data_IF_156581907254
#
_entry.id   IF_156581907254
#
_cell.length_a   1.000
_cell.length_b   1.000
_cell.length_c   1.000
_cell.angle_alpha   90.00
_cell.angle_beta   90.00
_cell.angle_gamma   90.00
#
_symmetry.space_group_name_H-M   'P 1'
#
loop_
_entity.id
_entity.type
_entity.pdbx_description
1 polymer ?
#
# COMPACT_ATOMS: atom_id res chain seq x y z
N UNK A 1 -10.50 -10.42 -13.00
CA UNK A 1 -8.94 -10.09 -12.21
C UNK A 1 -8.88 -8.22 -12.13
N UNK A 2 -8.38 -8.06 -12.93
CA UNK A 2 -8.63 -6.46 -13.10
C UNK A 2 -9.55 -5.64 -12.91
N UNK A 3 -10.32 -5.73 -12.98
CA UNK A 3 -12.21 -5.40 -12.46
C UNK A 3 -11.64 -5.11 -10.93
N UNK A 4 -11.32 -6.12 -10.87
CA UNK A 4 -12.13 -6.25 -9.38
C UNK A 4 -10.86 -5.21 -8.50
N UNK A 5 -9.84 -5.24 -9.26
CA UNK A 5 -8.80 -4.27 -8.45
C UNK A 5 -8.86 -2.98 -8.68
N UNK A 6 -9.60 -2.60 -10.25
CA UNK A 6 -9.89 -1.46 -10.63
C UNK A 6 -10.79 -0.77 -9.47
N UNK A 7 -12.13 -1.87 -8.80
CA UNK A 7 -12.50 -1.22 -8.67
C UNK A 7 -12.84 -1.15 -6.65
N UNK A 8 -11.49 -1.74 -6.35
CA UNK A 8 -11.15 -1.53 -5.08
C UNK A 8 -10.20 -0.33 -4.91
N UNK A 9 -9.41 -0.09 -6.39
CA UNK A 9 -8.66 1.30 -6.12
C UNK A 9 -9.54 2.51 -5.88
N UNK A 10 -10.46 2.49 -6.87
CA UNK A 10 -11.90 3.46 -7.37
C UNK A 10 -12.24 4.14 -5.88
N UNK A 11 -12.82 2.49 -4.58
CA UNK A 11 -13.63 2.72 -3.24
C UNK A 11 -12.48 3.60 -2.72
N UNK A 12 -11.41 2.83 -2.53
CA UNK A 12 -10.37 3.82 -1.81
C UNK A 12 -9.63 4.43 -1.77
N UNK A 13 -9.77 5.37 -3.10
CA UNK A 13 -8.86 6.61 -3.40
C UNK A 13 -9.93 7.76 -3.32
N UNK A 14 -11.44 7.07 -3.40
CA UNK A 14 -12.50 8.05 -2.86
C UNK A 14 -12.48 8.16 -1.36
N UNK A 15 -12.30 7.33 -0.86
CA UNK A 15 -12.50 7.38 0.90
C UNK A 15 -10.93 7.81 1.56
N UNK A 16 -9.95 7.56 0.39
CA UNK A 16 -9.10 8.46 1.61
C UNK A 16 -9.21 9.83 0.99
N UNK A 17 -9.40 9.99 -0.19
CA UNK A 17 -9.59 11.45 -0.77
C UNK A 17 -11.32 12.16 0.38
N UNK A 18 -11.87 11.75 1.00
CA UNK A 18 -12.98 12.02 1.83
C UNK A 18 -11.60 12.29 2.79
N UNK A 19 -10.55 11.83 3.29
CA UNK A 19 -9.79 11.95 4.56
C UNK A 19 -9.04 13.41 4.25
N UNK A 20 -8.92 13.84 2.79
CA UNK A 20 -8.04 14.97 2.47
C UNK A 20 -6.95 14.42 1.96
N UNK A 21 -6.60 13.00 1.76
CA UNK A 21 -5.67 12.23 1.16
C UNK A 21 -5.67 12.29 -0.65
N UNK A 22 -4.58 12.75 -1.27
CA UNK A 22 -4.48 12.21 -3.04
C UNK A 22 -4.03 11.23 -2.87
N UNK A 23 -4.74 10.08 -2.86
CA UNK A 23 -3.62 8.70 -3.41
C UNK A 23 -3.78 8.80 -5.02
N UNK A 24 -2.81 7.54 -5.25
CA UNK A 24 -2.79 7.43 -6.68
C UNK A 24 -2.17 5.89 -6.84
N UNK A 25 -2.46 5.36 -8.02
CA UNK A 25 -2.31 4.10 -8.54
C UNK A 25 -0.64 4.05 -8.37
N UNK A 26 -0.04 3.14 -7.80
CA UNK A 26 1.46 3.00 -7.73
C UNK A 26 2.50 3.32 -6.36
N UNK A 27 3.55 2.73 -6.38
CA UNK A 27 4.35 2.73 -5.03
C UNK A 27 5.76 3.59 -5.32
N UNK A 28 5.98 3.92 -4.38
CA UNK A 28 7.69 4.42 -4.20
C UNK A 28 7.97 3.04 -4.50
N UNK A 29 9.73 3.06 -5.44
CA UNK A 29 10.83 1.98 -5.67
C UNK A 29 11.03 1.89 -4.00
N UNK A 30 11.51 0.43 -3.49
CA UNK A 30 11.78 -0.27 -2.37
C UNK A 30 10.72 -0.73 -1.69
N UNK A 31 9.83 -0.50 -2.47
CA UNK A 31 8.48 -0.58 -1.32
C UNK A 31 8.78 -2.17 -0.92
N UNK A 32 8.20 -2.35 -0.01
CA UNK A 32 7.47 -3.93 0.80
C UNK A 32 6.84 -4.37 -0.09
N UNK A 33 6.77 -5.77 0.13
CA UNK A 33 6.13 -6.46 -0.86
C UNK A 33 5.19 -5.81 -2.45
N UNK A 34 5.96 -5.23 -3.39
CA UNK A 34 6.03 -4.43 -4.45
C UNK A 34 4.61 -4.81 -5.25
N UNK A 35 3.97 -4.61 -5.84
CA UNK A 35 2.75 -4.78 -6.86
C UNK A 35 2.16 -3.71 -7.23
N UNK A 36 1.91 -4.04 -8.71
CA UNK A 36 1.13 -2.80 -9.65
C UNK A 36 -0.25 -2.26 -9.15
N UNK A 37 -0.92 -2.39 -7.89
CA UNK A 37 -2.29 -2.16 -7.92
C UNK A 37 -2.51 -1.20 -6.38
N UNK A 38 -0.79 -0.99 -6.01
CA UNK A 38 -1.17 -0.16 -4.73
C UNK A 38 -1.37 0.67 -5.15
N UNK A 39 -1.34 1.69 -3.87
CA UNK A 39 -1.89 2.98 -3.86
C UNK A 39 -0.83 3.89 -2.85
N UNK A 40 -0.46 4.92 -3.28
CA UNK A 40 0.45 6.00 -3.00
C UNK A 40 0.30 7.66 -2.89
N UNK A 41 1.12 7.93 -1.87
CA UNK A 41 0.40 9.64 -1.75
C UNK A 41 1.54 10.04 -1.88
N UNK A 42 2.31 10.34 -2.97
CA UNK A 42 3.38 11.14 -3.60
C UNK A 42 4.94 10.43 -2.67
N UNK A 43 5.11 11.81 -1.46
CA UNK A 43 6.57 11.85 -0.91
C UNK A 43 5.97 10.92 0.53
N UNK A 44 4.50 11.19 0.68
CA UNK A 44 4.30 10.34 1.94
C UNK A 44 4.45 8.61 1.72
N UNK A 45 4.69 8.15 0.33
CA UNK A 45 4.92 6.67 0.08
C UNK A 45 3.48 6.02 0.10
N UNK A 46 3.82 4.58 -0.09
CA UNK A 46 3.20 3.58 0.04
C UNK A 46 2.19 3.29 1.17
N UNK A 47 0.71 3.23 0.79
CA UNK A 47 -0.52 3.61 1.68
C UNK A 47 -1.26 2.20 1.90
N UNK A 48 -1.31 1.83 0.59
CA UNK A 48 -2.70 0.90 0.13
C UNK A 48 -1.46 -0.46 -0.05
N UNK A 49 -1.29 -1.52 0.19
CA UNK A 49 -1.42 -2.74 -1.14
C UNK A 49 -2.50 -3.72 -0.86
N UNK A 50 -3.13 -3.76 -2.00
CA UNK A 50 -3.95 -4.68 -2.17
C UNK A 50 -3.59 -6.57 -3.17
N UNK A 51 -3.99 -7.07 -2.65
CA UNK A 51 -3.89 -8.57 -3.25
C UNK A 51 -5.09 -9.23 -3.58
N UNK A 52 -5.24 -10.17 -4.60
CA UNK A 52 -6.45 -11.15 -4.79
C UNK A 52 -6.14 -12.29 -4.72
N UNK A 53 -7.34 -12.98 -4.45
CA UNK A 53 -7.13 -14.91 -4.43
C UNK A 53 -8.44 -15.37 -5.00
N UNK A 54 -8.29 -15.71 -6.15
CA UNK A 54 -8.79 -16.42 -7.19
C UNK A 54 -9.28 -18.30 -7.04
N UNK A 55 -10.67 -18.40 -6.09
CA UNK A 55 -10.38 -19.96 -6.64
C UNK A 55 -11.72 -20.30 -7.39
N UNK A 56 -12.23 -21.72 -7.58
CA UNK A 56 -13.47 -21.79 -7.98
C UNK A 56 -14.67 -21.51 -7.32
N UNK A 57 -15.25 -20.92 -7.74
CA UNK A 57 -16.39 -20.32 -7.26
C UNK A 57 -16.33 -19.63 -6.58
N UNK A 58 -15.03 -18.41 -6.05
CA UNK A 58 -15.08 -17.81 -5.43
C UNK A 58 -13.84 -16.66 -5.60
N UNK A 59 -14.33 -15.44 -5.24
CA UNK A 59 -12.69 -14.27 -5.39
C UNK A 59 -12.61 -14.21 -4.56
N UNK A 60 -11.42 -13.52 -3.59
CA UNK A 60 -11.29 -12.28 -2.53
C UNK A 60 -10.02 -11.29 -2.79
N UNK A 61 -10.98 -10.55 -2.41
CA UNK A 61 -10.26 -8.81 -2.38
C UNK A 61 -9.38 -8.62 -1.12
N UNK A 62 -8.31 -8.56 -1.22
CA UNK A 62 -7.74 -7.95 0.63
C UNK A 62 -6.76 -6.59 0.56
N UNK A 63 -7.03 -6.03 1.32
CA UNK A 63 -5.79 -5.21 1.39
C UNK A 63 -5.24 -4.73 2.88
N UNK A 64 -4.17 -3.60 2.55
CA UNK A 64 -4.00 -3.45 3.92
C UNK A 64 -3.78 -1.95 3.71
N UNK A 65 -4.41 -1.20 4.74
CA UNK A 65 -4.32 0.49 4.81
C UNK A 65 -3.58 0.86 5.89
N UNK A 66 -2.44 1.33 5.69
CA UNK A 66 -1.64 1.99 6.86
C UNK A 66 -2.18 3.33 6.87
N UNK A 67 -3.05 3.40 8.43
CA UNK A 67 -3.48 4.50 9.09
C UNK A 67 -2.25 5.71 10.04
N UNK A 68 -1.65 4.92 10.46
CA UNK A 68 -0.40 5.81 11.20
C UNK A 68 0.96 4.00 11.45
N UNK A 69 1.48 4.89 11.77
CA UNK A 69 3.26 4.06 12.85
C UNK A 69 3.59 3.95 11.68
N UNK A 70 3.87 4.52 10.87
CA UNK A 70 4.66 4.24 9.05
C UNK A 70 5.97 3.82 10.02
N UNK A 71 6.81 4.89 10.82
CA UNK A 71 8.35 4.57 11.33
C UNK A 71 8.35 2.97 12.25
N UNK A 72 7.58 3.16 12.81
CA UNK A 72 7.39 1.40 13.28
C UNK A 72 7.58 0.34 12.41
N UNK A 73 6.77 0.75 11.36
CA UNK A 73 6.54 -0.29 10.64
C UNK A 73 7.70 -0.52 9.37
N UNK A 74 8.15 0.67 9.19
CA UNK A 74 10.05 0.59 8.68
C UNK A 74 10.68 -0.21 9.14
N UNK A 75 10.72 0.31 10.69
CA UNK A 75 11.85 -0.22 11.86
C UNK A 75 11.50 -1.77 11.81
N UNK A 76 10.39 -2.30 11.64
CA UNK A 76 10.11 -3.78 11.90
C UNK A 76 11.01 -4.15 10.56
N UNK A 77 10.72 -4.15 8.93
CA UNK A 77 10.79 -3.98 7.98
C UNK A 77 11.94 -4.32 7.74
N UNK A 78 12.73 -3.57 8.32
CA UNK A 78 14.10 -3.41 6.87
C UNK A 78 14.96 -4.26 7.67
N UNK A 79 15.02 -5.02 8.71
CA UNK A 79 16.12 -5.92 9.40
C UNK A 79 15.56 -7.56 8.54
N UNK A 80 14.28 -7.36 8.47
CA UNK A 80 13.42 -8.43 7.20
C UNK A 80 13.73 -8.61 6.22
N UNK A 81 13.85 -7.19 5.96
CA UNK A 81 14.06 -7.11 4.16
C UNK A 81 16.01 -7.52 3.89
N UNK A 82 16.55 -6.73 4.79
CA UNK A 82 18.05 -7.31 4.78
C UNK A 82 18.22 -8.75 4.82
N UNK A 83 17.92 -9.14 5.82
CA UNK A 83 17.73 -10.63 6.19
C UNK A 83 17.99 -11.19 4.84
N UNK A 84 16.86 -11.28 4.06
CA UNK A 84 16.25 -11.85 3.16
C UNK A 84 17.15 -11.57 1.76
N UNK A 85 17.89 -10.11 2.24
CA UNK A 85 18.74 -9.77 1.10
C UNK A 85 18.17 -9.52 -0.03
N UNK A 86 17.04 -7.96 -0.12
CA UNK A 86 16.25 -7.91 -0.72
C UNK A 86 15.89 -6.19 -0.25
N UNK A 87 16.13 -5.68 -1.39
CA UNK A 87 15.74 -3.97 -1.49
C UNK A 87 14.47 -4.08 -0.77
N UNK A 88 14.53 -2.48 0.21
CA UNK A 88 13.61 -2.24 1.24
C UNK A 88 13.90 -0.42 1.43
N UNK A 89 13.43 0.28 1.24
CA UNK A 89 13.52 1.99 1.28
C UNK A 89 12.34 1.96 2.82
N UNK A 90 13.43 2.71 3.64
CA UNK A 90 12.45 2.53 4.86
C UNK A 90 11.34 3.94 4.79
N UNK A 91 11.78 5.04 3.69
CA UNK A 91 10.84 6.00 3.43
C UNK A 91 10.04 5.89 2.36
N UNK A 92 9.80 4.89 1.91
CA UNK A 92 8.98 4.11 0.79
C UNK A 92 7.42 4.22 1.94
N UNK A 93 7.63 3.13 3.11
CA UNK A 93 6.24 3.36 4.12
C UNK A 93 5.39 4.80 4.34
N UNK A 94 4.85 4.60 3.77
CA UNK A 94 3.68 6.04 3.84
C UNK A 94 2.64 5.29 4.98
N UNK A 95 1.62 6.53 5.52
CA UNK A 95 0.63 6.19 6.44
C UNK A 95 -0.06 7.44 5.88
N UNK A 96 -1.70 7.45 5.97
CA UNK A 96 -2.88 8.60 6.29
C UNK A 96 -2.22 9.34 7.09
N UNK A 97 -1.96 9.36 8.30
CA UNK A 97 -1.13 10.27 8.77
C UNK A 97 -0.46 11.04 8.19
N UNK A 98 1.06 10.18 7.79
CA UNK A 98 1.92 11.24 7.65
C UNK A 98 1.88 11.86 6.34
N UNK A 99 0.72 11.52 5.50
CA UNK A 99 -0.41 12.10 4.39
C UNK A 99 -0.45 12.96 4.69
N UNK A 100 -1.46 13.36 5.61
CA UNK A 100 -2.12 15.16 6.15
C UNK A 100 -3.33 14.22 6.59
N UNK A 101 -3.49 13.13 6.58
CA UNK A 101 -5.10 12.42 6.88
C UNK A 101 -5.61 12.60 8.19
#
# INVERSE_FOLDING_TARGET
VQQRYATARVDLRAALGDLGVDARRGEPEGSFCPGSQSLQAGRSGKLVGIAQRVQQGAAMVAGVVIVDGHEDIADVLAPIYDALDLEFDPRSVGSIEKAGG
#
